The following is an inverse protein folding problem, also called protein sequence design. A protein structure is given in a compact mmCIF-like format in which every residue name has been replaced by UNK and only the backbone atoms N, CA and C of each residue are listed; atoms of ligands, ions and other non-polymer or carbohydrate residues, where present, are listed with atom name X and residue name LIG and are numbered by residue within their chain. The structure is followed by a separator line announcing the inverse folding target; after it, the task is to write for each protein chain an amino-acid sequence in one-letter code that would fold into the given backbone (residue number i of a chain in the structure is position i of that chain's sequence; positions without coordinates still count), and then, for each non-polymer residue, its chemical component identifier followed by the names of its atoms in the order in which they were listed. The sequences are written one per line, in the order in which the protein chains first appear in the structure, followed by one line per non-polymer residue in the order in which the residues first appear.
data_IF_570630963318
#
_entry.id   IF_570630963318
#
_cell.length_a   1.000
_cell.length_b   1.000
_cell.length_c   1.000
_cell.angle_alpha   90.00
_cell.angle_beta   90.00
_cell.angle_gamma   90.00
#
_symmetry.space_group_name_H-M   'P 1'
#
loop_
_entity.id
_entity.type
_entity.pdbx_description
1 polymer ?
#
# COMPACT_ATOMS: atom_id res chain seq x y z
N UNK A 1 21.86 -21.77 -5.88
CA UNK A 1 20.47 -21.67 -4.78
C UNK A 1 21.34 -20.66 -3.79
N UNK A 2 20.68 -19.30 -3.64
CA UNK A 2 21.55 -18.47 -2.80
C UNK A 2 21.57 -18.53 -1.53
N UNK A 3 22.60 -18.85 -0.67
CA UNK A 3 23.32 -18.37 0.48
C UNK A 3 22.34 -17.57 1.40
N UNK A 4 22.21 -16.28 0.81
CA UNK A 4 21.83 -15.07 1.38
C UNK A 4 19.90 -15.29 1.83
N UNK A 5 19.68 -16.34 0.89
CA UNK A 5 18.08 -16.57 0.96
C UNK A 5 17.90 -17.44 2.20
N UNK A 6 18.34 -18.26 1.90
CA UNK A 6 18.87 -18.98 3.36
C UNK A 6 18.92 -19.01 4.44
N UNK A 7 20.33 -18.11 4.51
CA UNK A 7 20.18 -17.17 5.98
C UNK A 7 19.06 -16.16 6.43
N UNK A 8 18.49 -15.40 5.10
CA UNK A 8 17.12 -14.58 6.07
C UNK A 8 16.15 -15.38 6.25
N UNK A 9 15.60 -16.58 5.90
CA UNK A 9 14.66 -17.70 6.43
C UNK A 9 14.85 -18.28 7.80
N UNK A 10 16.44 -18.70 7.91
CA UNK A 10 16.36 -18.98 9.45
C UNK A 10 15.77 -18.20 10.43
N UNK A 11 16.69 -16.63 10.00
CA UNK A 11 16.66 -15.66 11.04
C UNK A 11 15.80 -15.19 11.38
N UNK A 12 14.43 -15.30 10.39
CA UNK A 12 13.22 -14.79 10.83
C UNK A 12 12.70 -15.79 11.27
N UNK A 13 12.97 -17.27 11.15
CA UNK A 13 12.32 -18.59 11.91
C UNK A 13 12.85 -18.14 13.12
N UNK A 14 14.04 -18.29 13.66
CA UNK A 14 14.65 -17.85 14.75
C UNK A 14 13.91 -15.92 15.91
N UNK A 15 13.88 -15.65 14.96
CA UNK A 15 13.05 -14.37 15.35
C UNK A 15 11.45 -14.58 15.72
N UNK A 16 10.74 -15.32 15.21
CA UNK A 16 9.50 -15.52 15.41
C UNK A 16 9.12 -16.67 16.46
N UNK A 17 9.95 -17.76 16.24
CA UNK A 17 9.85 -18.83 16.97
C UNK A 17 10.15 -18.31 18.44
N UNK A 18 11.07 -17.32 19.09
CA UNK A 18 11.28 -16.93 19.99
C UNK A 18 10.24 -16.10 20.66
N UNK A 19 9.48 -15.33 20.20
CA UNK A 19 7.95 -14.68 20.41
C UNK A 19 7.15 -15.67 20.63
N UNK A 20 7.25 -16.94 19.93
CA UNK A 20 6.34 -18.37 20.35
C UNK A 20 6.48 -19.01 21.54
N UNK A 21 7.86 -19.30 21.81
CA UNK A 21 8.49 -19.42 23.06
C UNK A 21 8.26 -18.88 24.09
N UNK A 22 8.43 -17.51 23.97
CA UNK A 22 7.94 -16.39 25.08
C UNK A 22 6.12 -16.30 25.50
N UNK A 23 6.08 -16.71 24.26
CA UNK A 23 4.30 -16.89 24.48
C UNK A 23 3.75 -18.11 25.08
N UNK A 24 4.34 -19.05 24.81
CA UNK A 24 3.91 -20.77 25.25
C UNK A 24 4.61 -20.33 26.58
N UNK A 25 5.76 -19.72 27.30
CA UNK A 25 6.15 -20.25 28.74
C UNK A 25 5.52 -19.11 29.51
N UNK A 26 4.47 -18.33 28.94
CA UNK A 26 3.95 -17.43 29.83
C UNK A 26 1.94 -18.03 29.73
N UNK A 27 1.74 -19.02 28.94
CA UNK A 27 0.44 -19.54 28.94
C UNK A 27 0.23 -20.68 29.52
N UNK A 28 1.31 -21.33 29.59
CA UNK A 28 1.61 -22.97 30.00
C UNK A 28 1.27 -22.72 31.74
N UNK A 29 2.16 -22.15 32.59
CA UNK A 29 1.68 -22.08 33.73
C UNK A 29 0.49 -21.89 34.15
N UNK A 30 -0.12 -20.82 33.59
CA UNK A 30 -1.42 -19.95 33.55
C UNK A 30 -2.54 -20.98 33.36
N UNK A 31 -2.47 -21.83 31.93
CA UNK A 31 -3.17 -23.03 31.69
C UNK A 31 -3.60 -24.20 32.62
N UNK A 32 -2.43 -24.42 33.08
CA UNK A 32 -1.87 -25.46 34.53
C UNK A 32 -2.79 -24.45 35.85
N UNK A 33 -2.87 -23.78 35.77
CA UNK A 33 -3.50 -22.92 37.14
C UNK A 33 -4.78 -22.81 36.67
N UNK A 34 -5.28 -22.97 35.82
CA UNK A 34 -6.75 -23.01 35.63
C UNK A 34 -6.99 -24.58 35.58
N UNK A 35 -6.54 -25.22 35.23
CA UNK A 35 -7.30 -26.70 35.21
C UNK A 35 -6.97 -26.89 36.80
N UNK A 36 -6.50 -26.29 37.46
CA UNK A 36 -6.25 -26.77 39.08
C UNK A 36 -7.15 -26.11 40.06
N UNK A 37 -8.15 -25.48 38.94
CA UNK A 37 -9.43 -24.99 39.91
C UNK A 37 -8.67 -23.40 40.88
N UNK A 38 -8.55 -22.51 40.44
CA UNK A 38 -8.12 -21.32 41.21
C UNK A 38 -9.57 -20.79 41.86
N UNK A 39 -9.47 -20.16 43.13
CA UNK A 39 -10.25 -19.06 43.58
C UNK A 39 -10.71 -18.05 42.06
N UNK A 40 -11.89 -17.28 42.63
CA UNK A 40 -12.03 -16.74 41.55
C UNK A 40 -11.46 -15.53 41.00
N UNK A 41 -10.81 -14.57 41.65
CA UNK A 41 -9.30 -13.75 41.88
C UNK A 41 -8.44 -14.20 40.97
N UNK A 42 -7.85 -15.41 41.42
CA UNK A 42 -6.58 -16.09 40.70
C UNK A 42 -7.13 -16.51 39.43
N UNK A 43 -8.12 -17.17 39.19
CA UNK A 43 -9.19 -17.42 38.03
C UNK A 43 -8.97 -16.37 36.52
N UNK A 44 -9.38 -15.52 37.46
CA UNK A 44 -9.37 -13.82 36.65
C UNK A 44 -7.78 -13.63 35.87
N UNK A 45 -6.90 -13.78 36.76
CA UNK A 45 -5.68 -13.17 36.90
C UNK A 45 -4.57 -14.53 35.42
N UNK A 46 -5.06 -15.65 35.35
CA UNK A 46 -4.47 -16.56 35.12
C UNK A 46 -5.22 -16.93 33.84
N UNK A 47 -6.73 -16.57 33.47
CA UNK A 47 -7.47 -16.02 32.10
C UNK A 47 -6.76 -14.72 31.59
N UNK A 48 -6.34 -14.01 31.89
CA UNK A 48 -5.96 -13.18 31.20
C UNK A 48 -4.63 -13.31 31.32
N UNK A 49 -3.37 -13.88 31.70
CA UNK A 49 -1.87 -14.40 31.09
C UNK A 49 -2.19 -14.93 29.99
N UNK A 50 -3.09 -16.05 29.97
CA UNK A 50 -3.34 -17.07 29.09
C UNK A 50 -3.88 -16.37 27.29
N UNK A 51 -4.41 -15.55 27.52
CA UNK A 51 -4.98 -14.65 26.74
C UNK A 51 -4.18 -13.53 26.33
N UNK A 52 -3.02 -13.07 26.90
CA UNK A 52 -1.86 -12.34 26.46
C UNK A 52 -1.06 -13.07 25.79
N UNK A 53 -0.50 -14.00 26.80
CA UNK A 53 0.51 -15.50 26.04
C UNK A 53 -0.27 -16.01 24.66
N UNK A 54 -1.30 -15.99 24.11
CA UNK A 54 -1.51 -16.90 22.83
C UNK A 54 -1.59 -15.33 21.76
N UNK A 55 -1.92 -13.99 22.33
CA UNK A 55 -1.81 -12.96 21.65
C UNK A 55 -0.17 -12.84 21.22
N UNK A 56 0.49 -13.12 21.63
CA UNK A 56 1.86 -13.02 21.77
C UNK A 56 2.11 -14.24 20.40
N UNK A 57 1.74 -15.60 20.55
CA UNK A 57 1.93 -16.73 19.63
C UNK A 57 1.24 -16.20 18.55
N UNK A 58 0.05 -15.63 18.53
CA UNK A 58 -0.79 -15.58 17.06
C UNK A 58 0.34 -14.50 16.41
N UNK A 59 0.57 -13.40 17.07
CA UNK A 59 1.29 -12.66 16.38
C UNK A 59 2.69 -12.71 16.19
N UNK A 60 3.54 -14.16 16.70
CA UNK A 60 4.22 -14.49 15.70
C UNK A 60 4.22 -15.56 14.22
N UNK A 61 2.65 -15.92 14.33
CA UNK A 61 2.54 -16.53 13.29
C UNK A 61 2.31 -15.68 12.29
N UNK A 62 1.96 -14.41 12.40
CA UNK A 62 1.21 -13.01 11.57
C UNK A 62 2.76 -12.59 11.51
N UNK A 63 3.70 -12.41 11.92
CA UNK A 63 5.00 -11.68 11.52
C UNK A 63 6.09 -12.48 11.17
N UNK A 64 5.42 -13.88 11.21
CA UNK A 64 6.40 -14.75 10.16
C UNK A 64 5.86 -15.29 9.04
N UNK A 65 4.72 -14.80 8.54
CA UNK A 65 4.01 -14.70 7.47
C UNK A 65 3.80 -13.66 6.65
N UNK A 66 3.91 -12.61 7.34
CA UNK A 66 3.33 -11.29 6.85
C UNK A 66 4.92 -10.82 5.49
N UNK A 67 4.47 -9.91 4.85
CA UNK A 67 5.86 -9.46 3.76
C UNK A 67 6.54 -8.68 4.43
N UNK A 68 7.25 -8.57 5.81
CA UNK A 68 7.93 -7.98 6.21
C UNK A 68 9.58 -8.45 6.37
N UNK A 69 10.69 -7.43 6.41
CA UNK A 69 11.84 -7.73 5.69
C UNK A 69 12.23 -8.59 7.75
N UNK A 70 13.22 -9.68 7.31
CA UNK A 70 13.64 -10.06 9.00
C UNK A 70 14.36 -9.28 9.60
N UNK A 71 14.85 -8.54 9.96
CA UNK A 71 15.60 -7.44 10.51
C UNK A 71 14.65 -6.42 11.35
N UNK A 72 12.92 -6.60 10.76
CA UNK A 72 11.80 -5.42 11.24
C UNK A 72 11.46 -7.28 12.57
N UNK A 73 11.47 -7.84 11.97
CA UNK A 73 10.90 -9.57 12.60
C UNK A 73 11.66 -9.58 14.11
N UNK A 74 12.91 -9.26 13.60
CA UNK A 74 13.91 -9.54 14.52
C UNK A 74 14.11 -8.25 15.86
N UNK A 75 13.28 -7.29 15.11
CA UNK A 75 13.58 -5.63 16.06
C UNK A 75 12.73 -5.76 16.84
N UNK A 76 11.11 -6.78 16.55
CA UNK A 76 10.21 -7.11 17.60
C UNK A 76 10.13 -8.03 18.41
N UNK A 77 10.86 -9.07 18.00
CA UNK A 77 11.54 -10.15 18.95
C UNK A 77 12.20 -9.87 20.06
N UNK A 78 13.33 -8.93 19.49
CA UNK A 78 14.03 -8.19 20.68
C UNK A 78 13.71 -7.01 21.54
N UNK A 79 12.49 -6.14 21.51
CA UNK A 79 11.73 -5.50 22.02
C UNK A 79 11.18 -6.40 23.15
N UNK A 80 10.33 -7.43 22.25
CA UNK A 80 10.01 -8.19 23.65
C UNK A 80 11.04 -9.03 24.47
N UNK A 81 11.96 -9.72 23.87
CA UNK A 81 12.92 -10.31 24.83
C UNK A 81 13.58 -9.33 26.33
N UNK A 82 13.44 -8.11 25.67
CA UNK A 82 14.04 -7.09 26.41
C UNK A 82 13.22 -6.98 27.35
N UNK A 83 12.13 -6.50 27.16
CA UNK A 83 10.76 -6.56 28.37
C UNK A 83 10.38 -7.68 29.24
N UNK A 84 10.98 -9.16 29.12
CA UNK A 84 10.97 -10.66 29.29
C UNK A 84 12.15 -10.21 30.57
N UNK A 85 13.54 -10.30 29.96
CA UNK A 85 14.18 -10.09 30.49
C UNK A 85 14.95 -8.97 31.88
N UNK A 86 14.12 -7.64 31.26
CA UNK A 86 14.23 -6.49 32.67
C UNK A 86 13.08 -7.29 33.35
N UNK A 87 11.94 -7.66 33.10
CA UNK A 87 11.03 -7.74 34.59
C UNK A 87 11.27 -8.90 34.74
N UNK A 88 11.87 -10.31 34.36
CA UNK A 88 12.15 -10.97 34.42
C UNK A 88 13.28 -10.67 36.00
N UNK A 89 14.45 -10.24 35.46
CA UNK A 89 15.15 -9.59 36.47
C UNK A 89 15.15 -9.23 37.78
N UNK A 90 14.03 -7.73 37.59
CA UNK A 90 13.17 -7.27 38.67
C UNK A 90 12.55 -8.47 39.91
N UNK A 91 12.24 -9.10 39.21
CA UNK A 91 11.06 -10.68 39.66
C UNK A 91 11.75 -11.54 40.68
N UNK A 92 13.64 -11.50 40.25
CA UNK A 92 14.14 -12.81 40.51
C UNK A 92 15.32 -11.69 41.43
N UNK A 93 15.40 -10.23 41.76
CA UNK A 93 15.73 -9.82 42.89
C UNK A 93 14.77 -9.43 44.23
N UNK A 94 13.47 -9.12 43.60
CA UNK A 94 12.33 -9.22 44.47
C UNK A 94 12.07 -10.10 45.36
N UNK A 95 12.60 -11.08 44.66
CA UNK A 95 12.68 -12.85 45.62
C UNK A 95 13.38 -13.03 46.96
N UNK A 96 14.50 -12.24 46.73
CA UNK A 96 15.45 -12.18 47.59
C UNK A 96 14.76 -11.47 48.82
N UNK A 97 14.31 -10.72 48.78
CA UNK A 97 13.37 -9.66 49.45
C UNK A 97 11.84 -9.68 50.29
N UNK A 98 11.72 -10.95 49.25
CA UNK A 98 9.81 -11.40 49.84
C UNK A 98 10.36 -12.84 50.25
N UNK A 99 10.04 -13.42 51.59
CA UNK A 99 9.77 -14.51 51.82
C UNK A 99 8.38 -15.68 51.60
N UNK A 100 7.40 -14.72 50.71
CA UNK A 100 6.29 -15.69 50.49
C UNK A 100 6.58 -16.05 49.14
N UNK A 101 6.36 -17.55 49.32
CA UNK A 101 6.16 -18.34 48.05
C UNK A 101 4.85 -17.53 46.97
N UNK A 102 5.41 -16.90 46.20
CA UNK A 102 4.82 -16.46 44.85
C UNK A 102 4.13 -17.75 43.88
N UNK A 103 2.58 -17.70 43.87
CA UNK A 103 2.64 -18.62 42.83
C UNK A 103 2.83 -18.83 41.33
N UNK A 104 3.63 -19.84 40.81
CA UNK A 104 4.11 -19.51 39.00
C UNK A 104 3.25 -18.72 38.43
N UNK A 105 2.44 -19.10 37.95
CA UNK A 105 1.06 -18.34 37.44
C UNK A 105 1.06 -16.88 38.00
N UNK A 106 1.04 -16.37 39.02
CA UNK A 106 1.07 -14.83 38.83
C UNK A 106 2.13 -14.55 38.51
N UNK A 107 3.35 -14.79 38.79
CA UNK A 107 4.62 -14.39 37.56
C UNK A 107 4.82 -14.26 36.30
N UNK A 108 4.00 -15.73 35.88
CA UNK A 108 4.11 -15.77 34.32
C UNK A 108 2.78 -14.90 33.97
N UNK A 109 1.65 -14.47 34.40
CA UNK A 109 0.81 -13.34 34.27
C UNK A 109 1.06 -11.76 34.56
N UNK A 110 2.11 -12.09 35.18
CA UNK A 110 3.19 -10.22 35.09
C UNK A 110 3.94 -10.24 34.09
N UNK A 111 4.60 -11.58 33.76
CA UNK A 111 5.36 -11.52 32.30
C UNK A 111 5.03 -11.33 31.44
N UNK A 112 3.39 -12.29 31.18
CA UNK A 112 2.58 -12.00 29.97
C UNK A 112 2.14 -10.58 30.06
N UNK A 113 1.89 -9.59 30.56
CA UNK A 113 1.63 -8.36 30.42
C UNK A 113 2.86 -7.12 30.34
N UNK A 114 4.18 -7.77 30.48
CA UNK A 114 5.31 -7.44 29.98
C UNK A 114 5.87 -8.10 28.16
N UNK A 115 5.10 -8.56 28.34
CA UNK A 115 5.35 -9.43 26.84
C UNK A 115 4.64 -8.80 25.81
N UNK A 116 3.57 -8.71 26.09
CA UNK A 116 2.35 -8.05 25.09
C UNK A 116 2.83 -6.58 24.91
N UNK A 117 2.99 -6.19 26.23
CA UNK A 117 3.29 -4.16 26.14
C UNK A 117 4.50 -4.06 25.05
N UNK A 118 5.55 -5.07 25.53
CA UNK A 118 7.05 -4.91 24.51
C UNK A 118 6.70 -5.10 23.12
N UNK A 119 5.69 -6.11 22.99
CA UNK A 119 5.66 -6.56 21.68
C UNK A 119 4.92 -5.65 20.95
N UNK A 120 3.83 -5.12 21.52
CA UNK A 120 2.91 -3.46 21.24
C UNK A 120 4.08 -2.66 20.60
N UNK A 121 4.78 -1.84 21.66
CA UNK A 121 6.03 -1.42 21.49
C UNK A 121 6.76 -2.05 20.41
N UNK A 122 7.37 -3.01 19.90
CA UNK A 122 8.25 -3.35 18.87
C UNK A 122 7.19 -3.37 17.47
N UNK A 123 6.10 -3.91 17.24
CA UNK A 123 5.54 -3.35 16.08
C UNK A 123 5.48 -1.88 15.84
N UNK A 124 4.70 -1.20 16.82
CA UNK A 124 4.86 0.46 17.02
C UNK A 124 6.11 0.87 16.35
N UNK A 125 7.11 0.52 16.98
CA UNK A 125 8.66 0.95 15.75
C UNK A 125 8.77 0.37 15.10
N UNK A 126 8.81 -0.60 14.37
CA UNK A 126 8.39 -0.89 13.01
C UNK A 126 7.86 -0.19 11.86
N UNK A 127 6.45 0.11 12.47
CA UNK A 127 5.32 0.65 11.89
C UNK A 127 5.56 2.09 11.50
N UNK A 128 6.69 2.82 12.36
CA UNK A 128 7.20 3.82 12.29
C UNK A 128 8.52 4.16 11.23
N UNK A 129 9.08 3.27 11.47
CA UNK A 129 10.29 3.12 10.30
C UNK A 129 9.69 2.56 9.40
N UNK A 130 8.64 2.30 8.92
CA UNK A 130 8.23 2.45 7.68
C UNK A 130 7.86 3.56 7.14
N UNK A 131 6.92 4.23 7.71
CA UNK A 131 6.13 5.41 7.62
C UNK A 131 7.55 6.20 6.96
N UNK A 132 8.06 6.62 7.96
CA UNK A 132 9.58 7.19 7.47
C UNK A 132 9.88 6.44 6.28
N UNK A 133 10.27 5.31 6.05
CA UNK A 133 11.10 5.10 5.03
C UNK A 133 10.34 5.52 3.61
N UNK A 134 8.97 5.15 3.87
CA UNK A 134 7.76 5.65 2.83
C UNK A 134 7.65 7.33 2.52
N UNK A 135 7.75 7.68 3.42
CA UNK A 135 7.83 9.35 3.38
C UNK A 135 9.01 9.85 2.73
N UNK A 136 10.17 9.39 2.86
CA UNK A 136 11.44 9.97 2.41
C UNK A 136 11.54 9.55 0.84
N UNK A 137 11.12 8.14 0.62
CA UNK A 137 10.68 7.71 -1.29
C UNK A 137 10.17 8.60 -1.84
N UNK A 138 8.89 8.90 -1.17
CA UNK A 138 7.70 9.83 -1.76
C UNK A 138 8.74 11.46 -1.88
N UNK A 139 9.58 11.68 -1.24
CA UNK A 139 9.90 13.06 -1.03
C UNK A 139 11.58 13.15 -1.88
N UNK A 140 11.65 12.12 -2.26
CA UNK A 140 12.90 11.63 -3.42
C UNK A 140 12.04 11.79 -4.45
N UNK A 141 10.76 11.22 -4.76
CA UNK A 141 10.29 10.72 -6.14
C UNK A 141 9.99 12.37 -6.51
N UNK A 142 9.40 13.48 -5.29
CA UNK A 142 8.57 14.66 -5.55
C UNK A 142 9.89 15.40 -6.20
N UNK A 143 11.07 15.21 -5.81
CA UNK A 143 12.19 16.07 -5.75
C UNK A 143 12.46 15.38 -7.66
N UNK A 144 12.92 14.43 -7.65
CA UNK A 144 13.03 13.78 -9.74
C UNK A 144 12.20 14.47 -10.26
N UNK A 145 10.68 14.82 -9.82
CA UNK A 145 9.79 14.85 -10.73
C UNK A 145 9.71 16.33 -10.96
N UNK A 146 9.72 17.33 -9.86
CA UNK A 146 9.85 19.01 -9.72
C UNK A 146 11.08 19.00 -11.05
N UNK A 147 12.30 18.40 -10.63
CA UNK A 147 13.61 18.58 -11.63
C UNK A 147 13.11 18.01 -13.04
N UNK A 148 12.66 17.52 -12.97
CA UNK A 148 12.39 16.36 -14.82
C UNK A 148 11.52 17.62 -15.42
N UNK A 149 10.32 17.82 -14.57
CA UNK A 149 9.39 19.02 -15.23
C UNK A 149 10.00 20.54 -15.71
N UNK A 150 10.98 20.88 -15.18
CA UNK A 150 11.85 21.84 -15.06
C UNK A 150 12.40 21.70 -15.82
N UNK A 151 13.54 20.85 -16.33
CA UNK A 151 14.02 20.85 -17.30
C UNK A 151 13.53 20.66 -18.57
N UNK A 152 12.01 19.37 -18.62
CA UNK A 152 11.00 19.84 -20.03
C UNK A 152 11.07 21.22 -20.22
N UNK A 153 10.51 21.80 -19.28
CA UNK A 153 9.78 22.81 -19.64
C UNK A 153 11.32 23.76 -20.37
N UNK A 154 12.39 24.30 -19.54
CA UNK A 154 13.43 24.65 -20.14
C UNK A 154 13.73 24.08 -21.69
N UNK A 155 13.39 22.97 -21.70
CA UNK A 155 14.12 22.15 -23.17
C UNK A 155 12.81 22.64 -24.48
N UNK A 156 11.79 22.83 -23.89
CA UNK A 156 10.54 23.22 -24.26
C UNK A 156 10.23 24.75 -25.34
N UNK A 157 11.18 25.67 -24.16
CA UNK A 157 11.40 27.34 -24.37
C UNK A 157 12.63 27.39 -25.12
N UNK A 158 13.34 26.35 -25.22
CA UNK A 158 14.54 26.17 -26.13
C UNK A 158 14.75 25.61 -27.28
N UNK A 159 13.76 24.92 -27.37
CA UNK A 159 13.25 24.70 -29.15
C UNK A 159 12.16 25.78 -29.50
N UNK A 160 11.07 26.50 -29.19
CA UNK A 160 10.45 27.51 -29.47
C UNK A 160 11.33 28.66 -29.87
N UNK A 161 12.45 28.98 -29.05
CA UNK A 161 13.50 29.69 -29.44
C UNK A 161 14.58 29.41 -30.45
N UNK A 162 14.92 28.03 -31.09
CA UNK A 162 15.55 27.92 -31.27
C UNK A 162 14.46 27.85 -33.40
N UNK A 163 13.54 27.59 -33.11
CA UNK A 163 12.41 27.57 -34.07
C UNK A 163 12.20 29.14 -34.61
N UNK A 164 12.24 30.33 -33.87
CA UNK A 164 12.36 31.45 -34.74
C UNK A 164 13.95 31.80 -35.79
N UNK A 165 15.06 31.60 -35.13
CA UNK A 165 15.93 30.68 -36.16
C UNK A 165 16.05 30.02 -37.60
N UNK A 166 15.16 29.38 -37.73
CA UNK A 166 14.71 28.58 -38.77
C UNK A 166 13.87 29.36 -40.31
N UNK A 167 15.07 29.15 -41.15
CA UNK A 167 14.80 29.58 -42.15
C UNK A 167 13.91 29.28 -43.04
N UNK A 168 13.45 27.68 -43.14
CA UNK A 168 12.78 26.70 -43.30
C UNK A 168 11.17 26.56 -42.99
N UNK A 169 9.92 26.86 -43.18
CA UNK A 169 9.25 27.07 -42.70
C UNK A 169 8.14 26.45 -42.25
N UNK A 170 8.35 24.92 -43.20
CA UNK A 170 7.63 23.77 -42.59
C UNK A 170 8.76 22.98 -41.31
N UNK A 171 10.08 23.17 -41.09
CA UNK A 171 10.72 22.51 -40.31
C UNK A 171 10.60 23.64 -38.85
N UNK A 172 10.22 25.34 -38.84
CA UNK A 172 10.09 25.74 -38.25
C UNK A 172 8.45 25.19 -37.62
N UNK A 173 7.71 25.41 -38.37
CA UNK A 173 6.32 24.49 -37.37
C UNK A 173 6.36 23.80 -36.94
N UNK A 174 7.13 22.68 -37.33
CA UNK A 174 7.58 21.53 -37.06
C UNK A 174 8.29 21.12 -35.66
N UNK A 175 9.08 22.36 -35.44
CA UNK A 175 9.94 23.09 -33.98
C UNK A 175 8.51 22.95 -33.28
N UNK A 176 7.82 23.99 -33.77
CA UNK A 176 7.25 24.90 -32.69
C UNK A 176 6.04 23.96 -32.16
N UNK A 177 5.31 23.22 -33.00
CA UNK A 177 4.23 21.85 -32.73
C UNK A 177 5.22 20.67 -32.15
N UNK A 178 6.31 20.54 -31.73
CA UNK A 178 6.59 19.71 -30.89
C UNK A 178 7.19 20.53 -29.16
N UNK A 179 7.59 21.57 -29.08
CA UNK A 179 7.74 22.35 -28.53
C UNK A 179 6.39 23.24 -27.59
N UNK A 180 5.97 22.90 -28.91
CA UNK A 180 4.14 22.82 -27.51
C UNK A 180 3.27 21.66 -26.89
N UNK A 181 3.53 20.87 -27.93
CA UNK A 181 3.57 19.42 -26.97
C UNK A 181 4.14 18.91 -26.12
N UNK A 182 5.39 19.30 -25.21
CA UNK A 182 6.19 19.27 -24.19
C UNK A 182 5.97 20.15 -23.66
N UNK A 183 4.96 21.09 -23.37
CA UNK A 183 4.82 22.69 -22.65
C UNK A 183 3.04 21.75 -22.10
N UNK A 184 2.57 21.24 -23.00
CA UNK A 184 1.04 20.29 -22.79
C UNK A 184 1.46 19.29 -21.83
N UNK A 185 2.24 18.49 -22.31
CA UNK A 185 2.84 17.50 -21.38
C UNK A 185 3.28 17.80 -20.15
N UNK A 186 3.85 18.73 -19.97
CA UNK A 186 4.54 18.87 -18.48
C UNK A 186 3.30 19.65 -17.70
N UNK A 187 2.02 20.46 -18.23
CA UNK A 187 1.09 21.30 -17.46
C UNK A 187 -0.16 19.83 -16.75
N UNK A 188 -0.17 18.98 -17.88
CA UNK A 188 -0.88 17.64 -17.54
C UNK A 188 -0.18 17.09 -16.15
N UNK A 189 1.04 16.73 -16.91
CA UNK A 189 1.74 16.32 -15.37
C UNK A 189 1.85 16.79 -14.18
N UNK A 190 2.06 18.27 -14.34
CA UNK A 190 1.77 18.61 -12.99
C UNK A 190 0.29 19.25 -12.62
N UNK A 191 -1.14 18.99 -13.06
CA UNK A 191 -2.29 18.77 -12.99
C UNK A 191 -2.33 17.51 -12.39
N UNK A 192 -1.87 16.34 -12.95
CA UNK A 192 -1.94 15.02 -12.47
C UNK A 192 -1.55 14.93 -10.94
N UNK A 193 -0.34 15.03 -10.66
CA UNK A 193 0.11 15.32 -9.84
C UNK A 193 -0.32 16.22 -8.63
N UNK A 194 -1.18 17.46 -8.33
CA UNK A 194 -2.13 18.24 -7.95
C UNK A 194 -3.40 17.42 -7.19
N UNK A 195 -3.43 16.69 -8.65
CA UNK A 195 -4.79 15.51 -8.42
C UNK A 195 -4.47 14.68 -7.32
N UNK A 196 -3.12 14.21 -6.86
CA UNK A 196 -2.76 12.89 -5.97
C UNK A 196 -2.24 13.08 -4.90
N UNK A 197 -1.43 14.44 -5.11
CA UNK A 197 -1.13 15.26 -3.24
C UNK A 197 -2.31 15.73 -2.61
N UNK A 198 -3.55 16.05 -3.50
CA UNK A 198 -4.13 16.26 -2.22
C UNK A 198 -4.93 15.50 -1.49
N UNK A 199 -5.61 15.21 -0.38
CA UNK A 199 -5.98 14.23 0.20
C UNK A 199 -7.52 13.80 -0.57
N UNK A 200 -8.17 12.98 -0.90
CA UNK A 200 -9.37 12.95 -1.02
C UNK A 200 -10.52 13.04 0.13
N UNK A 201 -11.09 13.54 0.43
CA UNK A 201 -12.46 13.53 1.10
C UNK A 201 -13.26 12.83 0.70
N UNK A 202 -13.21 12.12 -0.21
CA UNK A 202 -14.05 11.49 -1.15
C UNK A 202 -15.09 11.07 -0.63
N UNK A 203 -16.13 11.49 -1.03
CA UNK A 203 -17.50 10.43 -0.72
C UNK A 203 -17.58 9.43 -1.76
N UNK A 204 -18.48 8.25 -1.33
CA UNK A 204 -18.67 7.28 -2.43
C UNK A 204 -19.67 7.32 -3.23
N UNK A 205 -19.07 7.18 -4.68
CA UNK A 205 -19.45 7.25 -5.70
C UNK A 205 -19.83 6.38 -6.32
N UNK A 206 -21.15 5.93 -7.25
CA UNK A 206 -21.10 4.77 -7.97
C UNK A 206 -20.61 5.33 -9.37
N UNK A 207 -19.59 4.36 -9.50
CA UNK A 207 -18.84 4.48 -10.73
C UNK A 207 -19.09 4.12 -12.12
N UNK A 208 -20.32 3.49 -11.66
CA UNK A 208 -20.98 2.76 -13.22
C UNK A 208 -21.56 4.34 -13.63
N UNK A 209 -22.51 4.86 -12.88
CA UNK A 209 -22.52 6.38 -13.17
C UNK A 209 -22.03 7.42 -13.48
N UNK A 210 -20.59 7.27 -12.93
CA UNK A 210 -19.37 8.25 -13.07
C UNK A 210 -18.58 8.28 -14.81
N UNK A 211 -18.64 6.76 -14.76
CA UNK A 211 -17.94 6.40 -16.11
C UNK A 211 -18.82 7.02 -17.51
N UNK A 212 -20.53 6.24 -17.37
CA UNK A 212 -21.21 6.64 -18.20
C UNK A 212 -21.45 7.98 -18.42
N UNK A 213 -21.39 8.89 -17.32
CA UNK A 213 -21.72 10.39 -17.88
C UNK A 213 -20.38 10.65 -18.35
N UNK A 214 -19.44 10.28 -17.97
CA UNK A 214 -17.83 10.49 -18.92
C UNK A 214 -17.79 10.59 -20.24
N UNK A 215 -18.46 9.37 -20.16
CA UNK A 215 -18.86 8.79 -22.06
C UNK A 215 -19.37 9.28 -22.95
N UNK A 216 -20.16 9.97 -21.75
CA UNK A 216 -21.47 10.57 -22.67
C UNK A 216 -20.85 11.97 -22.82
N UNK A 217 -20.29 12.21 -22.80
CA UNK A 217 -19.48 13.83 -22.77
C UNK A 217 -18.67 13.92 -23.82
N UNK A 218 -17.64 12.73 -23.26
CA UNK A 218 -16.49 12.76 -24.73
C UNK A 218 -17.15 11.79 -25.67
N UNK A 219 -18.15 11.51 -25.87
CA UNK A 219 -18.54 11.02 -27.22
C UNK A 219 -19.41 12.42 -28.14
N UNK A 220 -20.36 13.51 -27.29
CA UNK A 220 -20.08 14.47 -27.95
C UNK A 220 -18.99 15.07 -28.61
N UNK A 221 -17.99 15.29 -28.12
CA UNK A 221 -16.75 15.96 -28.26
C UNK A 221 -16.19 14.89 -30.08
N UNK A 222 -16.04 13.35 -29.58
CA UNK A 222 -15.67 12.57 -31.17
C UNK A 222 -16.40 11.77 -31.52
N UNK A 223 -17.64 12.14 -32.29
CA UNK A 223 -18.14 11.84 -32.76
C UNK A 223 -18.03 10.14 -33.79
N UNK A 224 -16.51 10.32 -34.05
CA UNK A 224 -16.17 9.37 -34.98
C UNK A 224 -15.54 8.01 -34.09
N UNK A 225 -15.71 8.18 -32.81
CA UNK A 225 -15.03 6.73 -32.11
C UNK A 225 -16.64 6.51 -31.31
N UNK A 226 -15.78 4.82 -31.49
CA UNK A 226 -17.57 4.53 -30.71
C UNK A 226 -16.83 3.92 -29.36
N UNK A 227 -17.84 3.99 -27.97
CA UNK A 227 -17.31 3.48 -26.79
C UNK A 227 -18.27 2.82 -26.31
N UNK A 228 -17.50 1.51 -25.70
CA UNK A 228 -18.27 0.57 -24.99
C UNK A 228 -17.73 0.60 -23.60
N UNK A 229 -18.86 0.27 -22.48
CA UNK A 229 -18.45 -0.01 -21.23
C UNK A 229 -18.70 -1.51 -20.31
N UNK A 230 -17.96 -1.70 -19.61
CA UNK A 230 -18.06 -2.98 -18.72
C UNK A 230 -17.48 -2.40 -18.07
N UNK A 231 -18.19 -1.59 -16.81
CA UNK A 231 -18.15 -1.36 -15.65
C UNK A 231 -19.04 -2.20 -14.61
N UNK A 232 -19.01 -3.09 -13.94
CA UNK A 232 -20.12 -3.34 -12.78
C UNK A 232 -20.89 -2.55 -12.06
N UNK A 233 -22.42 -3.04 -12.18
CA UNK A 233 -23.49 -2.22 -11.66
C UNK A 233 -23.18 -2.23 -9.72
N UNK A 234 -23.01 -1.02 -8.96
CA UNK A 234 -22.82 -0.62 -7.35
C UNK A 234 -22.04 -1.11 -6.87
N UNK A 235 -20.38 -0.83 -7.92
CA UNK A 235 -19.41 -0.69 -7.59
C UNK A 235 -19.36 1.17 -7.36
N UNK A 236 -19.29 1.15 -5.80
CA UNK A 236 -18.65 2.31 -4.91
C UNK A 236 -16.91 2.47 -4.80
N UNK A 237 -17.11 4.00 -5.75
CA UNK A 237 -15.55 4.39 -4.87
C UNK A 237 -15.47 5.55 -4.24
N UNK A 238 -14.51 5.32 -3.38
CA UNK A 238 -14.42 7.01 -2.74
C UNK A 238 -13.19 7.68 -3.81
N UNK A 239 -14.46 8.84 -4.12
CA UNK A 239 -13.74 9.79 -5.45
C UNK A 239 -14.47 10.89 -5.08
N UNK A 240 -13.86 12.32 -5.23
CA UNK A 240 -14.25 13.41 -5.47
C UNK A 240 -14.33 13.72 -7.38
N UNK A 241 -14.60 15.01 -7.57
CA UNK A 241 -14.69 15.70 -8.78
C UNK A 241 -13.52 15.09 -9.70
N UNK A 242 -12.26 14.96 -8.75
CA UNK A 242 -10.77 14.66 -9.76
C UNK A 242 -10.81 13.60 -9.85
N UNK A 243 -11.77 12.50 -9.88
CA UNK A 243 -11.69 11.20 -10.06
C UNK A 243 -12.22 11.34 -11.56
N UNK A 244 -13.55 12.04 -11.13
CA UNK A 244 -14.03 11.96 -13.05
C UNK A 244 -13.49 12.85 -13.82
N UNK A 245 -12.31 13.88 -13.59
CA UNK A 245 -11.61 14.17 -14.51
C UNK A 245 -10.48 13.74 -15.00
N UNK A 246 -9.73 12.57 -14.05
CA UNK A 246 -8.76 11.59 -14.40
C UNK A 246 -9.40 10.53 -15.48
N UNK A 247 -10.53 10.25 -14.87
CA UNK A 247 -11.22 9.03 -15.81
C UNK A 247 -11.40 9.96 -17.23
N UNK A 248 -12.09 11.38 -17.36
CA UNK A 248 -12.05 11.76 -19.12
C UNK A 248 -11.09 11.69 -19.57
N UNK A 249 -10.09 12.67 -18.67
CA UNK A 249 -8.58 12.25 -19.56
C UNK A 249 -8.22 11.01 -19.87
N UNK A 250 -8.38 9.83 -20.10
CA UNK A 250 -8.12 8.73 -19.62
C UNK A 250 -8.98 8.58 -21.32
N UNK A 251 -10.31 9.08 -20.86
CA UNK A 251 -10.84 8.45 -21.89
C UNK A 251 -10.72 9.10 -23.43
N UNK A 252 -10.73 10.30 -23.39
CA UNK A 252 -10.22 11.28 -24.23
C UNK A 252 -8.86 11.13 -24.73
N UNK A 253 -7.74 10.92 -24.14
CA UNK A 253 -6.85 10.10 -24.75
C UNK A 253 -6.85 8.98 -25.36
N UNK A 254 -7.51 8.35 -25.31
CA UNK A 254 -7.73 7.12 -25.93
C UNK A 254 -8.38 7.05 -27.34
N UNK A 255 -9.55 7.82 -27.01
CA UNK A 255 -10.32 8.32 -28.57
C UNK A 255 -9.18 9.51 -29.30
N UNK A 256 -8.62 10.22 -28.69
CA UNK A 256 -7.91 10.42 -29.81
C UNK A 256 -6.56 9.92 -30.02
N UNK A 257 -6.08 9.27 -29.46
CA UNK A 257 -4.20 8.62 -29.72
C UNK A 257 -4.68 7.15 -30.54
N UNK A 258 -6.37 7.03 -30.76
CA UNK A 258 -6.06 5.42 -31.27
C UNK A 258 -5.84 5.24 -32.84
N UNK A 259 -5.79 6.29 -33.38
CA UNK A 259 -6.18 6.37 -34.95
C UNK A 259 -7.79 6.86 -35.34
N UNK A 260 -7.74 6.69 -36.89
CA UNK A 260 -8.98 7.36 -37.14
C UNK A 260 -10.13 6.34 -36.96
N UNK A 261 -11.57 6.50 -36.32
CA UNK A 261 -12.67 5.67 -35.91
C UNK A 261 -12.03 4.77 -34.82
N UNK A 262 -11.78 4.97 -33.33
CA UNK A 262 -11.48 4.40 -32.55
C UNK A 262 -12.19 3.43 -31.83
N UNK A 263 -12.33 2.69 -31.49
CA UNK A 263 -13.41 1.67 -30.75
C UNK A 263 -12.74 1.75 -29.60
N UNK A 264 -13.08 2.33 -28.20
CA UNK A 264 -12.41 2.49 -26.68
C UNK A 264 -13.09 2.22 -25.94
N UNK A 265 -12.80 0.94 -25.16
CA UNK A 265 -13.45 0.20 -24.06
C UNK A 265 -12.46 0.69 -23.08
N UNK A 266 -13.58 0.89 -21.92
CA UNK A 266 -13.95 1.37 -20.65
C UNK A 266 -14.07 -0.10 -19.80
N UNK A 267 -13.60 -0.29 -19.02
CA UNK A 267 -13.78 -1.58 -18.19
C UNK A 267 -12.93 -1.23 -16.68
N UNK A 268 -14.00 -2.11 -15.66
CA UNK A 268 -13.52 -1.83 -14.32
C UNK A 268 -14.03 -3.10 -13.94
N UNK A 269 -12.36 -4.10 -13.17
CA UNK A 269 -12.78 -5.51 -12.49
C UNK A 269 -12.55 -4.91 -11.04
N UNK A 270 -13.35 -5.89 -10.37
CA UNK A 270 -13.11 -5.89 -8.53
C UNK A 270 -12.23 -7.04 -8.01
N UNK A 271 -11.38 -6.59 -7.27
CA UNK A 271 -10.18 -8.10 -7.33
C UNK A 271 -10.74 -7.92 -5.49
N UNK A 272 -11.15 -8.81 -5.11
CA UNK A 272 -11.10 -9.45 -3.39
C UNK A 272 -12.19 -8.97 -2.78
N UNK A 273 -13.11 -9.73 -3.20
CA UNK A 273 -14.34 -9.78 -1.99
C UNK A 273 -14.12 -10.48 -0.75
N UNK A 274 -13.17 -9.55 0.08
CA UNK A 274 -12.34 -10.55 1.62
C UNK A 274 -12.27 -9.43 2.44
N UNK A 275 -11.77 -7.73 1.94
CA UNK A 275 -11.45 -7.24 3.01
C UNK A 275 -12.55 -6.32 3.51
N UNK A 276 -12.76 -5.51 4.52
CA UNK A 276 -13.31 -4.60 4.73
C UNK A 276 -12.63 -3.58 4.19
N UNK A 277 -12.49 -2.67 3.50
CA UNK A 277 -11.38 -1.91 3.32
C UNK A 277 -11.77 -1.82 1.64
N UNK A 278 -12.37 -0.71 1.08
CA UNK A 278 -12.76 -0.74 -0.62
C UNK A 278 -11.16 -0.15 -1.24
N UNK A 279 -10.29 -1.16 -1.43
CA UNK A 279 -9.08 -0.88 -2.51
C UNK A 279 -9.31 -0.31 -3.19
N UNK A 280 -9.12 1.20 -3.84
CA UNK A 280 -9.26 1.88 -5.26
C UNK A 280 -8.88 0.80 -6.17
N UNK A 281 -9.82 0.32 -7.09
CA UNK A 281 -9.20 -0.07 -8.39
C UNK A 281 -8.78 0.81 -9.24
N UNK A 282 -7.62 0.87 -9.99
CA UNK A 282 -7.40 1.34 -10.84
C UNK A 282 -7.72 0.76 -12.21
N UNK A 283 -8.79 1.53 -12.95
CA UNK A 283 -9.27 1.31 -14.16
C UNK A 283 -7.89 1.00 -14.94
N UNK A 284 -7.91 -0.06 -15.66
CA UNK A 284 -7.08 -0.12 -17.12
C UNK A 284 -7.97 -0.02 -17.84
N UNK A 285 -7.75 1.02 -18.95
CA UNK A 285 -8.05 1.67 -20.18
C UNK A 285 -6.88 0.46 -21.29
N UNK A 286 -6.92 -0.93 -21.64
CA UNK A 286 -6.78 -1.58 -22.24
C UNK A 286 -7.25 -1.22 -24.06
N UNK A 287 -5.52 -0.98 -24.74
CA UNK A 287 -5.87 -1.26 -25.86
C UNK A 287 -5.86 -2.23 -26.55
N UNK A 288 -6.34 -2.73 -27.47
CA UNK A 288 -6.93 -4.44 -27.98
C UNK A 288 -6.35 -3.65 -29.11
N UNK A 289 -5.48 -3.64 -30.16
CA UNK A 289 -5.48 -3.45 -31.56
C UNK A 289 -5.85 -4.79 -32.16
N UNK A 290 -6.72 -4.55 -32.63
CA UNK A 290 -7.37 -6.00 -33.57
C UNK A 290 -6.98 -4.81 -35.47
N UNK A 291 -5.73 -5.50 -35.68
CA UNK A 291 -5.83 -5.28 -36.93
C UNK A 291 -6.42 -6.06 -37.79
N UNK A 292 -7.61 -5.52 -38.26
CA UNK A 292 -8.08 -6.63 -39.64
C UNK A 292 -7.61 -5.97 -40.99
N UNK A 293 -6.67 -6.83 -41.51
CA UNK A 293 -6.41 -6.88 -42.25
C UNK A 293 -7.61 -7.05 -43.18
N UNK A 294 -7.51 -6.24 -44.22
CA UNK A 294 -8.68 -6.33 -45.78
C UNK A 294 -7.51 -6.88 -46.54
N UNK A 295 -7.95 -7.75 -47.11
CA UNK A 295 -7.26 -8.66 -47.94
C UNK A 295 -8.51 -8.20 -48.85
N UNK A 296 -8.20 -7.21 -49.58
CA UNK A 296 -9.20 -7.07 -50.93
C UNK A 296 -8.56 -7.97 -51.94
N UNK A 297 -9.27 -9.18 -51.99
CA UNK A 297 -8.93 -10.17 -53.89
C UNK A 297 -9.46 -9.04 -54.93
N UNK A 298 -8.87 -8.60 -55.42
CA UNK A 298 -9.47 -8.20 -56.79
C UNK A 298 -9.69 -9.21 -57.88
N UNK A 299 -10.17 -9.49 -58.79
CA UNK A 299 -10.66 -10.79 -59.21
C UNK A 299 -9.66 -10.79 -60.60
#
# INVERSE_FOLDING_TARGET
MNLRRVSTGVGRLLAAGSLAATGLLVVVPNALALAAGQPLAGTAVASLGTALGLVVVAASAVLYRADISTRNVARVAAWNLLGLVVLGAVLLLSRSTIDAAVPLFLVASVLAVSSFAHLVIGVHDVLRIRAGELARERERLSVVNTLLRHNLRNEAQLLLGLAGAVEDAETRERIEAVGDRLGDLNDKARELQRLLDEPSDGEARDLSALVAGVVSTVRERHPDATFETAVPDGVSVAGDERLERVVRELVENAAVHAGDAPTVTVSATVEGAGSRWPSATTGRASRRWSRRSSAARSP
#
